data_IF_005697285324
#
_entry.id   IF_005697285324
#
_cell.length_a   1.000
_cell.length_b   1.000
_cell.length_c   1.000
_cell.angle_alpha   90.00
_cell.angle_beta   90.00
_cell.angle_gamma   90.00
#
_symmetry.space_group_name_H-M   'P 1'
#
loop_
_entity.id
_entity.type
_entity.pdbx_description
1 polymer ?
#
# COMPACT_ATOMS: atom_id res chain seq x y z
N UNK A 1 -10.20 -18.33 -3.99
CA UNK A 1 -10.61 -17.04 -4.53
C UNK A 1 -10.08 -17.08 -5.76
N UNK A 2 -11.20 -17.07 -7.01
CA UNK A 2 -10.75 -16.56 -8.50
C UNK A 2 -10.39 -14.83 -8.23
N UNK A 3 -8.95 -14.61 -7.87
CA UNK A 3 -8.98 -13.09 -8.30
C UNK A 3 -8.81 -12.83 -9.71
N UNK A 4 -9.58 -12.13 -10.00
CA UNK A 4 -9.90 -11.61 -11.21
C UNK A 4 -8.33 -10.58 -11.61
N UNK A 5 -7.47 -11.44 -12.18
CA UNK A 5 -6.19 -10.54 -12.64
C UNK A 5 -6.31 -9.03 -12.88
N UNK A 6 -7.27 -8.61 -13.98
CA UNK A 6 -8.10 -7.67 -14.84
C UNK A 6 -8.74 -6.72 -13.75
N UNK A 7 -9.39 -7.08 -12.86
CA UNK A 7 -9.93 -6.10 -12.06
C UNK A 7 -8.90 -5.72 -10.90
N UNK A 8 -7.96 -6.50 -10.77
CA UNK A 8 -7.04 -6.04 -10.08
C UNK A 8 -6.05 -4.84 -9.85
N UNK A 9 -5.23 -4.98 -11.48
CA UNK A 9 -5.27 -4.44 -12.12
C UNK A 9 -5.47 -3.32 -12.19
N UNK A 10 -6.84 -2.75 -12.74
CA UNK A 10 -7.58 -1.88 -12.68
C UNK A 10 -7.53 -0.90 -11.16
N UNK A 11 -7.77 -1.79 -10.28
CA UNK A 11 -7.50 -1.13 -9.26
C UNK A 11 -6.78 -0.63 -8.53
N UNK A 12 -5.46 -1.42 -8.97
CA UNK A 12 -4.39 -0.67 -8.93
C UNK A 12 -3.65 0.45 -9.92
N UNK A 13 -4.46 0.80 -10.84
CA UNK A 13 -4.06 1.38 -11.24
C UNK A 13 -5.09 2.76 -11.26
N UNK A 14 -6.19 2.63 -10.64
CA UNK A 14 -6.98 3.93 -9.81
C UNK A 14 -6.09 4.41 -8.52
N UNK A 15 -5.91 3.52 -7.89
CA UNK A 15 -5.13 3.81 -6.87
C UNK A 15 -3.75 4.63 -6.86
N UNK A 16 -3.39 4.65 -7.86
CA UNK A 16 -1.91 5.07 -8.17
C UNK A 16 -1.80 6.42 -8.88
N UNK A 17 -3.49 6.56 -9.75
CA UNK A 17 -3.88 7.58 -9.71
C UNK A 17 -4.17 8.96 -9.35
N UNK A 18 -5.00 8.49 -7.89
CA UNK A 18 -6.10 8.81 -7.28
C UNK A 18 -5.20 9.05 -6.20
N UNK A 19 -4.09 8.35 -5.40
CA UNK A 19 -3.46 8.58 -4.40
C UNK A 19 -2.69 10.09 -4.09
N UNK A 20 -2.56 10.50 -2.68
CA UNK A 20 -2.04 11.74 -2.05
C UNK A 20 -0.87 11.45 -1.68
N UNK A 21 0.14 10.22 -2.26
CA UNK A 21 1.69 9.96 -2.19
C UNK A 21 2.51 11.09 -2.55
N UNK A 22 2.32 11.51 -3.22
CA UNK A 22 3.16 12.83 -3.67
C UNK A 22 3.30 13.75 -3.08
N UNK A 23 2.20 14.30 -2.09
CA UNK A 23 2.37 15.53 -1.73
C UNK A 23 2.34 14.90 0.13
N UNK A 24 2.80 13.58 1.04
CA UNK A 24 3.15 13.06 2.00
C UNK A 24 4.16 13.73 2.13
N UNK A 25 4.48 13.95 3.64
CA UNK A 25 6.18 14.22 4.06
C UNK A 25 6.94 13.00 4.04
N UNK A 26 6.15 12.03 4.30
CA UNK A 26 7.04 10.82 4.12
C UNK A 26 7.58 9.91 2.80
N UNK A 27 6.45 10.42 1.44
CA UNK A 27 6.94 10.11 0.86
C UNK A 27 8.05 10.18 0.03
N UNK A 28 8.77 9.47 -0.39
CA UNK A 28 10.05 10.00 -1.36
C UNK A 28 10.04 9.69 -2.75
N UNK A 29 9.77 11.18 -3.67
CA UNK A 29 9.70 10.46 -5.31
C UNK A 29 10.74 9.88 -5.81
N UNK A 30 10.56 9.03 -6.44
CA UNK A 30 11.25 7.88 -7.56
C UNK A 30 12.20 6.99 -6.32
N UNK A 31 12.00 6.80 -5.57
CA UNK A 31 12.22 5.35 -4.78
C UNK A 31 11.12 4.23 -5.44
N UNK A 32 9.72 4.36 -5.12
CA UNK A 32 8.32 3.37 -5.86
C UNK A 32 7.28 4.00 -6.47
N UNK A 33 6.76 3.28 -7.20
CA UNK A 33 5.12 3.61 -7.98
C UNK A 33 4.25 4.30 -6.67
N UNK A 34 3.64 5.51 -6.22
CA UNK A 34 3.05 5.40 -5.26
C UNK A 34 1.78 4.41 -5.45
N UNK A 35 0.94 4.70 -4.00
CA UNK A 35 -0.04 3.70 -3.97
C UNK A 35 0.05 2.87 -3.19
N UNK A 36 1.05 2.90 -1.89
CA UNK A 36 1.62 1.92 -1.04
C UNK A 36 0.39 1.11 -0.22
N UNK A 37 -0.71 1.79 -0.10
CA UNK A 37 -1.67 1.31 0.41
C UNK A 37 -2.46 -0.07 -0.21
N UNK A 38 -2.25 -0.30 -1.70
CA UNK A 38 -2.34 -1.31 -2.43
C UNK A 38 -1.40 -2.59 -2.31
N UNK A 39 -2.44 -3.65 -1.92
CA UNK A 39 -1.48 -4.85 -1.71
C UNK A 39 -0.24 -5.50 -2.53
N UNK A 40 0.02 -5.42 -3.58
CA UNK A 40 0.94 -5.98 -4.89
C UNK A 40 1.79 -4.81 -5.14
N UNK A 41 2.32 -3.59 -4.64
CA UNK A 41 2.75 -2.00 -4.46
C UNK A 41 4.33 -2.41 -3.54
N UNK A 42 3.37 -3.09 -2.09
CA UNK A 42 4.86 -3.31 -1.42
C UNK A 42 4.84 -2.00 -0.85
N UNK A 43 6.67 -1.94 -0.02
CA UNK A 43 6.97 -0.45 1.00
C UNK A 43 8.13 -0.27 0.29
N UNK A 44 8.26 0.82 0.73
CA UNK A 44 9.57 1.83 0.17
C UNK A 44 10.84 1.00 1.04
N UNK A 45 11.66 1.01 0.09
CA UNK A 45 13.10 0.66 0.72
C UNK A 45 13.72 1.54 1.20
N UNK A 46 13.72 3.35 0.40
CA UNK A 46 14.26 4.56 0.66
C UNK A 46 13.72 4.72 2.41
N UNK A 47 12.47 4.85 2.99
CA UNK A 47 12.00 5.43 3.93
C UNK A 47 12.18 4.64 4.50
N UNK A 48 13.18 5.79 5.58
CA UNK A 48 13.81 4.95 7.18
C UNK A 48 13.23 5.81 8.28
N UNK A 49 12.32 6.67 8.03
CA UNK A 49 11.70 6.89 9.24
C UNK A 49 10.36 7.62 8.34
N UNK A 50 9.19 7.77 9.41
CA UNK A 50 7.60 8.12 8.97
C UNK A 50 8.02 9.92 9.69
N UNK A 51 7.72 10.52 8.78
CA UNK A 51 7.73 11.97 9.37
C UNK A 51 6.51 12.35 9.73
N UNK A 52 5.55 11.98 9.28
CA UNK A 52 4.12 12.71 9.03
C UNK A 52 3.07 11.86 7.64
N UNK A 53 2.05 11.18 7.78
CA UNK A 53 0.92 10.23 6.55
C UNK A 53 -0.51 11.60 6.73
N UNK A 54 -0.53 11.41 5.35
CA UNK A 54 -1.61 12.25 4.63
C UNK A 54 -2.64 11.29 4.64
N UNK A 55 -2.66 9.89 5.21
CA UNK A 55 -3.31 8.69 3.72
C UNK A 55 -4.63 9.13 4.83
N UNK A 56 -4.79 8.90 5.56
CA UNK A 56 -6.34 9.29 6.03
C UNK A 56 -7.28 10.19 5.73
N UNK A 57 -6.89 11.19 4.74
CA UNK A 57 -7.58 12.19 4.12
C UNK A 57 -7.15 12.03 2.20
N UNK A 58 -7.29 10.95 1.99
CA UNK A 58 -7.28 9.98 0.91
C UNK A 58 -8.41 9.65 0.17
N UNK A 59 -9.11 9.86 -0.76
CA UNK A 59 -10.10 9.17 -1.24
C UNK A 59 -9.91 8.06 -1.34
N UNK A 60 -9.20 7.23 -1.49
CA UNK A 60 -8.69 5.81 -2.04
C UNK A 60 -9.16 5.69 -0.38
N UNK A 61 -8.31 6.40 1.08
CA UNK A 61 -8.56 5.58 2.12
C UNK A 61 -10.27 5.24 2.71
N UNK A 62 -10.79 6.53 2.03
CA UNK A 62 -12.19 6.62 2.33
C UNK A 62 -12.71 5.25 1.49
N UNK A 63 -12.71 5.25 0.23
CA UNK A 63 -13.10 4.59 -0.89
C UNK A 63 -13.03 2.80 -0.27
N UNK A 64 -11.80 2.72 -0.41
CA UNK A 64 -11.28 1.46 0.46
C UNK A 64 -11.33 0.77 1.66
N UNK A 65 -12.17 1.54 2.66
CA UNK A 65 -12.07 1.29 4.10
C UNK A 65 -11.13 0.79 4.64
N UNK A 66 -9.95 1.59 4.78
CA UNK A 66 -8.74 1.64 4.75
C UNK A 66 -8.62 1.86 5.95
N UNK A 67 -7.75 0.94 7.29
CA UNK A 67 -7.74 1.75 8.24
C UNK A 67 -6.64 1.75 9.31
N UNK A 68 -5.44 1.86 8.28
CA UNK A 68 -4.66 2.11 9.03
C UNK A 68 -3.68 3.43 8.26
N UNK A 69 -2.22 3.53 8.58
CA UNK A 69 -1.48 4.77 8.32
C UNK A 69 0.13 4.16 8.02
N UNK A 70 0.48 5.26 7.39
CA UNK A 70 1.89 4.71 6.87
C UNK A 70 2.09 3.43 6.35
N UNK A 71 1.72 3.50 5.23
CA UNK A 71 1.55 1.91 4.37
C UNK A 71 2.65 1.88 3.63
N UNK A 72 3.73 3.14 3.50
CA UNK A 72 4.54 3.22 2.42
C UNK A 72 5.71 2.41 3.50
N UNK A 73 5.73 2.26 4.66
CA UNK A 73 6.40 1.40 5.93
C UNK A 73 6.06 0.45 6.03
N UNK A 74 5.07 0.51 6.21
CA UNK A 74 4.24 -0.81 7.25
C UNK A 74 3.63 -1.76 6.29
N UNK A 75 3.44 -1.68 4.73
CA UNK A 75 2.31 -2.08 4.44
C UNK A 75 0.85 -2.15 4.49
N UNK A 76 -0.10 -2.23 3.72
CA UNK A 76 -1.56 -2.68 4.31
C UNK A 76 -1.75 -3.87 4.56
N UNK A 77 -2.97 -3.70 5.35
CA UNK A 77 -3.57 -4.72 6.20
C UNK A 77 -3.56 -6.11 5.27
N UNK A 78 -3.96 -6.41 4.33
CA UNK A 78 -3.83 -7.55 3.75
C UNK A 78 -2.38 -7.79 3.51
N UNK A 79 -1.63 -7.36 2.82
CA UNK A 79 0.21 -7.60 2.70
C UNK A 79 -0.07 -8.23 4.58
N UNK A 80 -0.26 -7.42 5.77
CA UNK A 80 0.51 -8.16 6.98
C UNK A 80 -0.78 -9.48 7.07
N UNK A 81 -1.55 -9.73 6.36
CA UNK A 81 -2.49 -11.25 6.55
C UNK A 81 -2.01 -12.25 5.87
N UNK A 82 -1.30 -11.64 4.40
CA UNK A 82 -0.46 -12.48 3.43
C UNK A 82 0.93 -12.57 3.59
N UNK A 83 1.63 -11.83 4.69
CA UNK A 83 2.50 -12.40 5.39
C UNK A 83 2.45 -13.21 6.70
N UNK A 84 1.23 -13.39 7.37
CA UNK A 84 0.85 -14.74 8.49
C UNK A 84 0.31 -15.49 7.21
N UNK A 85 0.12 -15.88 6.45
CA UNK A 85 -0.32 -16.57 5.59
C UNK A 85 0.89 -17.12 5.03
N UNK A 86 1.37 -16.70 4.39
CA UNK A 86 2.75 -16.61 3.48
C UNK A 86 4.07 -17.62 4.48
N UNK A 87 3.60 -17.09 5.92
CA UNK A 87 4.75 -17.20 6.99
C UNK A 87 4.97 -18.88 7.25
N UNK A 88 3.69 -19.62 6.64
CA UNK A 88 3.39 -20.75 7.42
C UNK A 88 3.93 -22.04 6.25
N UNK A 89 4.31 -21.50 4.72
CA UNK A 89 4.80 -21.69 3.70
C UNK A 89 6.34 -21.74 3.35
N UNK A 90 7.23 -21.52 4.52
CA UNK A 90 8.18 -21.95 4.55
C UNK A 90 8.81 -21.96 5.38
N UNK A 91 8.77 -23.48 5.59
CA UNK A 91 9.41 -24.51 6.98
C UNK A 91 9.44 -25.50 6.19
N UNK A 92 10.73 -25.97 5.69
CA UNK A 92 11.59 -26.91 5.78
C UNK A 92 12.62 -26.47 5.25
#
# INVERSE_FOLDING_TARGET
MVIDKSEYERKQAYVVKNCKCPGCPTYVAGDAVPGYCFPTIGTSDVIKAEKDCICGTCPVYKEYELNHTFYCTRCSQVCQGLKIEGAAAHGN
#
